data_IF_416485847520
#
_entry.id   IF_416485847520
#
_cell.length_a   1.000
_cell.length_b   1.000
_cell.length_c   1.000
_cell.angle_alpha   90.00
_cell.angle_beta   90.00
_cell.angle_gamma   90.00
#
_symmetry.space_group_name_H-M   'P 1'
#
loop_
_entity.id
_entity.type
_entity.pdbx_description
1 polymer ?
#
# COMPACT_ATOMS: atom_id res chain seq x y z
N UNK A 1 -27.24 28.41 -4.35
CA UNK A 1 -26.87 27.92 -5.47
C UNK A 1 -26.77 26.52 -4.48
N UNK A 2 -27.14 25.04 -4.72
CA UNK A 2 -26.11 23.73 -3.89
C UNK A 2 -25.06 22.90 -5.35
N UNK A 3 -24.20 21.87 -4.34
CA UNK A 3 -23.87 20.89 -5.19
C UNK A 3 -24.31 19.76 -4.81
N UNK A 4 -24.87 18.89 -5.34
CA UNK A 4 -25.29 17.01 -5.35
C UNK A 4 -24.35 16.89 -5.52
N UNK A 5 -23.74 15.67 -4.39
CA UNK A 5 -22.51 14.84 -4.81
C UNK A 5 -22.86 13.50 -4.47
N UNK A 6 -22.89 12.77 -5.94
CA UNK A 6 -23.78 11.18 -6.19
C UNK A 6 -22.23 10.19 -6.48
N UNK A 7 -22.13 9.59 -4.92
CA UNK A 7 -21.00 8.38 -5.39
C UNK A 7 -21.68 7.10 -5.98
N UNK A 8 -20.97 6.40 -6.65
CA UNK A 8 -21.31 5.01 -7.47
C UNK A 8 -22.57 4.97 -8.62
N UNK A 9 -22.97 5.98 -9.25
CA UNK A 9 -24.11 6.27 -9.57
C UNK A 9 -24.10 5.11 -11.09
N UNK A 10 -23.43 4.55 -11.15
CA UNK A 10 -23.32 2.95 -12.39
C UNK A 10 -24.00 1.89 -11.20
N UNK A 11 -24.22 1.80 -9.97
CA UNK A 11 -24.81 1.24 -8.96
C UNK A 11 -26.23 1.65 -8.84
N UNK A 12 -26.96 2.75 -9.51
CA UNK A 12 -27.99 3.02 -9.09
C UNK A 12 -29.35 2.00 -9.92
N UNK A 13 -30.05 1.28 -9.96
CA UNK A 13 -31.38 0.64 -10.23
C UNK A 13 -32.03 1.38 -11.41
N UNK A 14 -32.13 0.52 -12.05
CA UNK A 14 -32.83 1.55 -13.71
C UNK A 14 -34.13 2.29 -12.98
N UNK A 15 -34.96 2.24 -12.44
CA UNK A 15 -35.83 2.90 -11.79
C UNK A 15 -35.93 4.44 -11.20
N UNK A 16 -34.70 4.25 -10.40
CA UNK A 16 -33.80 5.69 -9.73
C UNK A 16 -33.03 6.12 -10.64
N UNK A 17 -32.19 5.80 -11.48
CA UNK A 17 -32.06 5.84 -13.04
C UNK A 17 -33.34 7.24 -13.52
N UNK A 18 -34.28 6.31 -13.90
CA UNK A 18 -35.22 7.42 -14.69
C UNK A 18 -35.71 8.72 -14.00
N UNK A 19 -35.57 8.07 -12.00
CA UNK A 19 -35.93 9.37 -11.66
C UNK A 19 -34.75 10.32 -11.06
N UNK A 20 -33.42 10.34 -11.22
CA UNK A 20 -32.63 10.66 -11.43
C UNK A 20 -32.44 11.42 -12.48
N UNK A 21 -32.43 11.10 -13.70
CA UNK A 21 -32.97 12.08 -14.73
C UNK A 21 -33.55 13.03 -15.17
N UNK A 22 -35.08 12.52 -14.11
CA UNK A 22 -36.16 13.50 -14.62
C UNK A 22 -35.41 14.65 -13.45
N UNK A 23 -34.79 14.47 -12.35
CA UNK A 23 -34.57 15.44 -11.32
C UNK A 23 -33.44 16.39 -12.07
N UNK A 24 -32.58 15.82 -12.64
CA UNK A 24 -31.22 16.90 -13.94
C UNK A 24 -32.40 17.07 -14.92
N UNK A 25 -33.12 17.06 -15.53
CA UNK A 25 -33.58 17.48 -16.85
C UNK A 25 -34.65 18.58 -16.46
N UNK A 26 -35.62 18.41 -15.36
CA UNK A 26 -36.67 19.12 -15.30
C UNK A 26 -36.69 20.16 -14.16
N UNK A 27 -35.20 19.36 -13.05
CA UNK A 27 -35.14 20.45 -11.75
C UNK A 27 -36.30 20.11 -11.11
N UNK A 28 -37.17 18.74 -11.07
CA UNK A 28 -38.33 18.63 -10.53
C UNK A 28 -38.22 17.11 -9.45
N UNK A 29 -38.99 17.20 -8.81
CA UNK A 29 -38.58 15.87 -7.87
C UNK A 29 -39.98 15.80 -6.86
N UNK A 30 -40.58 15.04 -5.98
CA UNK A 30 -41.13 14.46 -5.40
C UNK A 30 -40.47 13.58 -3.88
N UNK A 31 -41.22 14.36 -2.92
CA UNK A 31 -40.89 13.37 -1.75
C UNK A 31 -41.87 11.67 -1.48
N UNK A 32 -41.17 10.51 -1.16
CA UNK A 32 -41.89 9.13 -0.97
C UNK A 32 -43.05 9.88 -0.51
N UNK A 33 -43.99 9.48 -0.44
CA UNK A 33 -45.52 9.61 -0.06
C UNK A 33 -46.00 11.01 -0.43
N UNK A 34 -45.70 11.73 -0.77
CA UNK A 34 -46.02 13.09 -1.37
C UNK A 34 -46.73 13.04 -3.07
N UNK A 35 -47.86 13.45 -3.06
CA UNK A 35 -48.18 13.67 -4.37
C UNK A 35 -47.90 15.44 -5.02
N UNK A 36 -46.80 16.01 -4.05
CA UNK A 36 -46.39 17.61 -4.23
C UNK A 36 -44.94 17.86 -4.98
N UNK A 37 -44.80 18.21 -6.21
CA UNK A 37 -44.17 18.03 -7.29
C UNK A 37 -43.18 19.55 -6.61
N UNK A 38 -42.17 19.86 -6.19
CA UNK A 38 -41.05 20.90 -5.89
C UNK A 38 -39.80 21.12 -6.92
N UNK A 39 -39.78 22.15 -7.40
CA UNK A 39 -38.79 22.54 -7.91
C UNK A 39 -37.04 22.56 -7.71
N UNK A 40 -36.30 22.57 -7.77
CA UNK A 40 -34.83 22.51 -7.16
C UNK A 40 -33.52 22.40 -8.72
N UNK A 41 -32.54 23.55 -7.63
CA UNK A 41 -31.84 23.84 -8.93
C UNK A 41 -29.96 23.39 -8.24
N UNK A 42 -29.24 22.81 -8.82
CA UNK A 42 -28.35 22.46 -8.04
C UNK A 42 -27.27 21.89 -9.48
N UNK A 43 -25.75 21.75 -8.77
CA UNK A 43 -24.94 21.09 -9.85
C UNK A 43 -24.75 19.91 -9.64
N UNK A 44 -24.66 18.86 -10.62
CA UNK A 44 -24.69 17.58 -10.17
C UNK A 44 -22.98 17.23 -10.05
N UNK A 45 -22.43 16.33 -9.65
CA UNK A 45 -21.16 15.78 -9.73
C UNK A 45 -21.76 14.45 -8.89
N UNK A 46 -21.05 13.60 -10.05
CA UNK A 46 -20.92 12.01 -10.18
C UNK A 46 -19.72 11.28 -10.19
N UNK A 47 -19.49 10.13 -9.46
CA UNK A 47 -18.35 9.09 -9.37
C UNK A 47 -19.06 8.10 -9.46
N UNK A 48 -17.66 6.87 -10.44
CA UNK A 48 -18.27 5.34 -10.60
C UNK A 48 -17.18 4.90 -10.52
N UNK A 49 -17.31 3.71 -10.12
CA UNK A 49 -15.80 2.92 -10.78
C UNK A 49 -16.39 1.98 -11.95
N UNK A 50 -17.79 2.07 -12.26
CA UNK A 50 -17.78 1.33 -13.23
C UNK A 50 -17.76 1.82 -14.58
N UNK A 51 -17.29 0.70 -15.78
CA UNK A 51 -17.73 1.24 -16.88
C UNK A 51 -18.66 1.73 -17.56
N UNK A 52 -19.31 2.83 -17.67
CA UNK A 52 -21.07 3.29 -17.85
C UNK A 52 -21.13 2.87 -19.56
N UNK A 53 -19.98 2.91 -20.28
CA UNK A 53 -19.98 2.70 -21.62
C UNK A 53 -20.44 1.52 -21.66
N UNK A 54 -19.69 0.32 -21.60
CA UNK A 54 -20.24 -1.57 -20.99
C UNK A 54 -21.45 -1.68 -20.60
N UNK A 55 -21.45 -0.26 -19.54
CA UNK A 55 -23.31 -0.47 -18.56
C UNK A 55 -24.33 0.11 -19.79
N UNK A 56 -23.82 0.81 -20.86
CA UNK A 56 -25.36 0.79 -21.76
C UNK A 56 -25.44 -0.47 -22.58
N UNK A 57 -24.36 -1.25 -23.08
CA UNK A 57 -24.40 -2.14 -23.94
C UNK A 57 -25.04 -3.23 -23.13
N UNK A 58 -24.61 -3.60 -22.12
CA UNK A 58 -25.47 -4.36 -21.17
C UNK A 58 -26.62 -4.64 -20.34
N UNK A 59 -27.40 -3.00 -21.13
CA UNK A 59 -28.73 -2.58 -20.82
C UNK A 59 -28.97 -2.34 -19.15
N UNK A 60 -27.68 -1.96 -18.38
CA UNK A 60 -28.17 -2.02 -17.19
C UNK A 60 -27.41 -0.15 -16.61
N UNK A 61 -27.36 0.49 -17.45
CA UNK A 61 -27.73 1.91 -17.14
C UNK A 61 -28.44 2.20 -18.26
N UNK A 62 -29.07 3.52 -18.48
CA UNK A 62 -29.73 4.55 -19.72
C UNK A 62 -29.13 5.31 -20.43
N UNK A 63 -29.28 5.18 -21.54
CA UNK A 63 -28.49 5.75 -22.57
C UNK A 63 -28.63 7.78 -22.36
N UNK A 64 -29.89 7.90 -21.80
CA UNK A 64 -30.55 9.03 -21.73
C UNK A 64 -29.94 9.93 -20.89
N UNK A 65 -29.38 9.15 -19.40
CA UNK A 65 -29.02 9.31 -18.33
C UNK A 65 -26.97 9.84 -18.60
N UNK A 66 -26.59 8.66 -19.34
CA UNK A 66 -25.40 8.92 -19.53
C UNK A 66 -24.86 10.64 -20.57
N UNK A 67 -25.72 10.47 -21.20
CA UNK A 67 -25.63 11.58 -22.17
C UNK A 67 -25.40 12.76 -21.30
N UNK A 68 -26.55 13.10 -20.38
CA UNK A 68 -26.87 14.04 -19.55
C UNK A 68 -25.72 13.89 -18.58
N UNK A 69 -25.34 13.23 -18.10
CA UNK A 69 -23.81 13.53 -16.70
C UNK A 69 -22.63 13.45 -17.62
N UNK A 70 -22.67 13.00 -18.57
CA UNK A 70 -21.32 12.74 -19.26
C UNK A 70 -20.57 14.00 -19.75
N UNK A 71 -21.14 14.91 -19.43
CA UNK A 71 -20.25 16.38 -20.50
C UNK A 71 -19.44 16.80 -19.94
N UNK A 72 -18.81 16.14 -18.89
CA UNK A 72 -17.63 16.72 -18.29
C UNK A 72 -16.83 15.75 -17.45
N UNK A 73 -15.67 14.69 -17.88
CA UNK A 73 -15.56 13.34 -17.23
C UNK A 73 -14.06 13.67 -17.06
N UNK A 74 -13.66 13.42 -15.73
CA UNK A 74 -12.38 13.63 -14.89
C UNK A 74 -12.38 12.06 -14.54
N UNK A 75 -11.37 11.58 -15.26
CA UNK A 75 -10.13 10.21 -14.82
C UNK A 75 -9.36 10.25 -14.16
N UNK A 76 -9.73 9.57 -13.12
CA UNK A 76 -8.92 9.48 -11.70
C UNK A 76 -7.58 8.15 -11.56
N UNK A 77 -6.61 8.85 -11.82
CA UNK A 77 -5.72 7.71 -12.18
C UNK A 77 -5.27 6.87 -11.17
N UNK A 78 -5.33 5.57 -11.06
CA UNK A 78 -5.01 4.62 -10.07
C UNK A 78 -3.63 5.02 -9.48
N UNK A 79 -3.64 4.34 -8.12
CA UNK A 79 -1.97 4.34 -7.43
C UNK A 79 -0.90 4.13 -8.46
N UNK A 80 -1.06 2.87 -9.08
CA UNK A 80 0.02 2.31 -10.00
C UNK A 80 0.28 3.59 -11.45
N UNK A 81 -0.45 4.48 -11.27
CA UNK A 81 0.14 5.05 -12.69
C UNK A 81 0.75 6.37 -11.89
N UNK A 82 0.79 6.25 -10.75
CA UNK A 82 1.55 7.42 -9.74
C UNK A 82 2.02 7.01 -8.44
N UNK A 83 3.59 6.08 -9.02
CA UNK A 83 4.21 5.54 -8.10
C UNK A 83 4.53 6.88 -7.18
N UNK A 84 5.08 7.89 -7.64
CA UNK A 84 5.63 9.01 -7.36
C UNK A 84 4.98 9.68 -6.34
N UNK A 85 3.32 9.73 -6.01
CA UNK A 85 2.76 9.87 -4.80
C UNK A 85 3.07 8.93 -3.54
N UNK A 86 3.35 7.99 -3.81
CA UNK A 86 3.45 7.07 -2.83
C UNK A 86 3.88 7.45 -1.18
N UNK A 87 5.45 8.42 -1.66
CA UNK A 87 6.28 8.47 -0.36
C UNK A 87 5.48 10.15 0.32
N UNK A 88 4.98 10.46 -0.51
CA UNK A 88 4.17 12.16 0.14
C UNK A 88 2.81 11.17 0.89
N UNK A 89 1.92 10.86 -0.37
CA UNK A 89 0.82 9.99 0.96
C UNK A 89 1.36 9.28 2.23
N UNK A 90 2.11 8.48 1.86
CA UNK A 90 2.57 7.58 3.06
C UNK A 90 3.15 8.37 4.26
N UNK A 91 3.73 9.86 4.11
CA UNK A 91 4.08 10.37 5.17
C UNK A 91 2.86 11.08 5.69
N UNK A 92 1.74 11.95 4.46
CA UNK A 92 0.35 12.26 4.82
C UNK A 92 -0.28 11.14 6.28
N UNK A 93 -0.17 9.99 5.86
CA UNK A 93 -1.30 9.11 6.38
C UNK A 93 -0.12 8.90 7.85
N UNK A 94 0.97 8.71 8.10
CA UNK A 94 1.88 9.00 9.41
C UNK A 94 1.81 10.18 10.07
N UNK A 95 1.80 10.98 9.40
CA UNK A 95 1.06 13.03 10.10
C UNK A 95 -0.44 12.72 10.85
N UNK A 96 -1.25 12.08 10.23
CA UNK A 96 -2.27 12.34 10.14
C UNK A 96 -2.79 10.89 11.93
N UNK A 97 -2.23 9.92 11.80
CA UNK A 97 -2.45 8.74 12.63
C UNK A 97 -1.23 9.55 13.94
N UNK A 98 0.24 9.96 13.67
CA UNK A 98 0.95 10.88 14.40
C UNK A 98 0.80 12.18 14.93
N UNK A 99 -0.39 13.08 15.14
CA UNK A 99 -0.42 14.12 14.97
C UNK A 99 0.32 15.39 16.10
N UNK A 100 0.80 14.59 16.91
CA UNK A 100 1.89 15.01 17.84
C UNK A 100 3.46 14.62 16.96
N UNK A 101 3.88 15.71 17.08
CA UNK A 101 5.16 15.80 16.36
C UNK A 101 6.25 14.92 16.96
N UNK A 102 6.28 15.47 18.39
CA UNK A 102 7.27 14.54 19.13
C UNK A 102 7.32 13.35 19.13
N UNK A 103 5.90 12.63 18.80
CA UNK A 103 6.18 10.70 19.19
C UNK A 103 6.29 10.11 17.23
N UNK A 104 5.90 11.14 16.60
CA UNK A 104 5.86 10.56 15.27
C UNK A 104 7.09 9.72 14.93
N UNK A 105 7.17 8.81 14.15
CA UNK A 105 7.95 7.81 13.63
C UNK A 105 8.13 8.02 12.42
N UNK A 106 9.54 8.24 11.96
CA UNK A 106 10.19 8.19 10.55
C UNK A 106 9.64 7.19 9.95
N UNK A 107 9.44 6.73 8.69
CA UNK A 107 8.92 5.67 7.62
C UNK A 107 10.92 5.73 7.53
N UNK A 108 11.29 3.96 7.84
CA UNK A 108 12.47 3.92 7.51
C UNK A 108 12.47 3.33 5.80
N UNK A 109 14.12 4.26 5.13
CA UNK A 109 13.74 4.18 4.02
C UNK A 109 13.61 3.11 3.20
N UNK A 110 13.75 1.68 3.94
CA UNK A 110 13.73 -0.01 3.35
C UNK A 110 12.06 -0.05 3.11
N UNK A 111 11.07 0.32 4.49
CA UNK A 111 9.92 0.53 4.60
C UNK A 111 9.29 1.40 3.77
N UNK A 112 10.12 2.65 2.86
CA UNK A 112 9.53 3.16 1.74
C UNK A 112 9.47 2.83 0.51
N UNK A 113 10.92 1.96 0.43
CA UNK A 113 11.28 1.69 -1.16
C UNK A 113 9.84 0.22 -1.19
N UNK A 114 10.14 -0.16 -0.34
CA UNK A 114 8.99 -1.64 -0.37
C UNK A 114 7.85 -1.48 -0.49
N UNK A 115 7.54 0.10 0.09
CA UNK A 115 5.71 0.51 -0.38
C UNK A 115 5.86 0.97 -1.58
N UNK A 116 6.49 1.20 -2.39
CA UNK A 116 6.95 2.50 -3.67
C UNK A 116 6.77 0.50 -4.52
N UNK A 117 7.15 -0.30 -4.63
CA UNK A 117 7.25 -1.52 -5.09
C UNK A 117 6.33 -2.22 -5.09
N UNK A 118 5.31 -2.20 -3.99
CA UNK A 118 4.14 -2.59 -3.83
C UNK A 118 2.99 -2.20 -5.02
N UNK A 119 2.42 -3.43 -5.83
CA UNK A 119 1.03 -3.07 -6.00
C UNK A 119 -0.22 -2.57 -5.36
N UNK A 120 -1.05 -1.72 -5.24
CA UNK A 120 -2.16 -1.32 -4.28
C UNK A 120 -3.71 -1.58 -5.41
N UNK A 121 -4.31 -2.81 -5.25
CA UNK A 121 -5.61 -2.70 -5.88
C UNK A 121 -6.69 -1.96 -5.29
N UNK A 122 -6.50 -1.65 -3.72
CA UNK A 122 -7.42 -1.04 -3.34
C UNK A 122 -6.53 0.24 -3.19
N UNK A 123 -5.92 1.10 -4.23
CA UNK A 123 -5.07 2.15 -4.56
C UNK A 123 -5.00 2.83 -2.86
N UNK A 124 -4.94 4.10 -2.63
CA UNK A 124 -4.61 4.93 -1.99
C UNK A 124 -5.75 4.59 -0.40
N UNK A 125 -6.93 4.17 -0.46
CA UNK A 125 -7.42 3.47 0.49
C UNK A 125 -6.57 1.96 0.98
N UNK A 126 -6.32 1.31 0.07
CA UNK A 126 -4.80 0.28 0.64
C UNK A 126 -3.77 0.50 1.41
N UNK A 127 -2.88 1.59 0.52
CA UNK A 127 -2.05 2.04 1.03
C UNK A 127 -1.95 2.98 2.54
N UNK A 128 -2.89 3.65 2.60
CA UNK A 128 -3.53 4.15 4.13
C UNK A 128 -3.72 2.83 5.41
N UNK A 129 -4.56 1.82 4.38
CA UNK A 129 -4.91 0.64 5.43
C UNK A 129 -3.66 0.46 6.30
N UNK A 130 -2.52 0.27 4.95
CA UNK A 130 -0.98 -1.11 5.28
C UNK A 130 -0.72 -0.06 6.47
N UNK A 131 -0.06 1.66 6.27
CA UNK A 131 0.25 2.39 7.22
C UNK A 131 -0.33 2.18 8.78
N UNK A 132 -2.18 2.52 8.47
CA UNK A 132 -2.54 2.48 9.83
C UNK A 132 -1.96 1.45 10.71
N UNK A 133 -1.78 -0.04 9.66
CA UNK A 133 -1.62 -1.42 10.50
C UNK A 133 0.02 -1.13 11.18
N UNK A 134 0.54 -0.72 10.30
CA UNK A 134 2.37 -0.42 10.78
C UNK A 134 2.15 0.37 12.04
N UNK A 135 1.42 1.37 11.96
CA UNK A 135 1.33 2.32 13.04
C UNK A 135 0.44 1.94 14.40
N UNK A 136 -0.45 1.09 14.11
CA UNK A 136 -0.87 0.51 15.12
C UNK A 136 0.21 -0.85 15.67
N UNK A 137 1.22 -1.54 15.57
CA UNK A 137 2.08 -2.15 15.47
C UNK A 137 3.79 -1.27 16.46
N UNK A 138 3.34 0.03 15.98
CA UNK A 138 4.73 0.45 15.92
C UNK A 138 4.64 0.84 18.00
N UNK A 139 5.71 0.43 18.47
CA UNK A 139 6.05 0.75 19.54
C UNK A 139 6.98 1.54 20.87
N UNK A 140 6.72 2.96 19.58
CA UNK A 140 6.92 4.07 19.95
C UNK A 140 8.78 4.79 20.59
N UNK A 141 9.61 3.05 20.11
CA UNK A 141 10.93 3.82 19.87
C UNK A 141 11.30 3.78 18.30
N UNK A 142 11.66 5.26 17.75
CA UNK A 142 12.71 4.91 16.37
C UNK A 142 11.81 5.44 15.43
N UNK A 143 12.10 4.42 13.85
CA UNK A 143 11.01 4.49 12.88
C UNK A 143 10.25 3.19 12.41
N UNK A 144 9.33 3.33 11.98
CA UNK A 144 8.45 2.95 11.30
C UNK A 144 9.52 1.58 10.01
N UNK A 145 9.37 0.21 10.80
CA UNK A 145 10.02 -0.75 9.68
C UNK A 145 9.16 -1.75 9.01
N UNK A 146 9.88 -2.40 8.29
CA UNK A 146 8.99 -3.65 7.84
C UNK A 146 8.94 -5.00 9.04
N UNK A 147 9.42 -4.78 10.02
CA UNK A 147 8.80 -5.77 11.34
C UNK A 147 7.45 -5.56 12.23
N UNK A 148 7.02 -3.95 11.80
CA UNK A 148 6.27 -3.54 12.04
C UNK A 148 4.59 -4.24 11.31
N UNK A 149 5.25 -4.40 9.89
CA UNK A 149 4.58 -4.88 8.65
C UNK A 149 3.64 -6.25 9.28
N UNK A 150 2.44 -6.57 9.42
CA UNK A 150 1.80 -7.59 9.35
C UNK A 150 2.43 -8.90 8.48
N UNK A 151 2.50 -10.39 8.93
CA UNK A 151 3.18 -11.17 7.47
C UNK A 151 1.95 -11.33 6.89
N UNK A 152 0.67 -11.22 6.82
CA UNK A 152 -0.09 -11.22 5.92
C UNK A 152 -0.26 -10.00 4.86
N UNK A 153 0.68 -8.89 5.54
CA UNK A 153 0.69 -7.90 4.61
C UNK A 153 2.39 -7.56 4.10
N UNK A 154 3.01 -8.50 4.30
CA UNK A 154 4.38 -8.54 3.53
C UNK A 154 4.25 -9.09 2.10
N UNK A 155 4.39 -8.46 0.90
CA UNK A 155 4.98 -8.79 0.10
C UNK A 155 5.87 -10.47 -0.37
N UNK A 156 5.02 -11.42 -0.83
CA UNK A 156 5.51 -12.80 -1.08
C UNK A 156 6.58 -12.36 -2.44
N UNK A 157 7.40 -11.39 -2.01
CA UNK A 157 8.54 -11.13 -3.34
C UNK A 157 9.40 -12.57 -3.47
N UNK A 158 9.04 -13.30 -3.00
CA UNK A 158 9.77 -14.69 -2.87
C UNK A 158 8.87 -15.45 -2.70
N UNK A 159 8.65 -16.81 -3.12
CA UNK A 159 8.12 -18.05 -2.08
C UNK A 159 8.53 -18.59 -0.68
N UNK A 160 8.31 -17.55 -0.02
CA UNK A 160 8.39 -17.25 1.53
C UNK A 160 7.69 -18.56 2.11
N UNK A 161 6.87 -19.33 1.46
CA UNK A 161 6.71 -21.03 1.60
C UNK A 161 7.82 -22.19 1.54
N UNK A 162 8.55 -21.42 0.37
CA UNK A 162 9.73 -22.58 -0.01
C UNK A 162 10.47 -22.27 0.88
N UNK A 163 11.29 -21.59 1.57
CA UNK A 163 12.31 -20.68 1.87
C UNK A 163 11.94 -20.91 3.51
N UNK A 164 10.81 -21.29 4.04
CA UNK A 164 10.36 -21.21 5.59
C UNK A 164 9.87 -23.29 5.30
N UNK A 165 9.72 -23.45 4.56
CA UNK A 165 9.36 -25.06 4.40
C UNK A 165 10.87 -25.70 4.09
N UNK A 166 12.00 -24.90 3.95
CA UNK A 166 13.45 -25.79 3.55
C UNK A 166 13.68 -26.51 4.38
N UNK A 167 13.65 -28.14 4.71
CA UNK A 167 13.84 -29.04 5.56
C UNK A 167 14.91 -28.85 5.95
N UNK A 168 16.22 -28.70 5.33
CA UNK A 168 17.43 -28.14 6.28
C UNK A 168 17.41 -27.23 7.27
N UNK A 169 17.18 -25.95 6.66
CA UNK A 169 17.06 -24.79 7.32
C UNK A 169 16.38 -25.10 8.55
N UNK A 170 15.28 -25.72 8.44
CA UNK A 170 14.19 -25.62 9.76
C UNK A 170 15.31 -26.58 10.52
N UNK A 171 16.29 -27.73 10.24
CA UNK A 171 16.83 -28.25 10.93
C UNK A 171 17.88 -28.09 11.60
N UNK A 172 18.33 -27.45 10.67
CA UNK A 172 19.29 -26.55 11.47
C UNK A 172 19.20 -25.59 12.36
N UNK A 173 17.96 -24.50 12.45
CA UNK A 173 16.89 -23.68 13.14
C UNK A 173 17.05 -24.54 14.98
N UNK A 174 16.22 -25.52 14.63
CA UNK A 174 16.02 -26.45 15.08
C UNK A 174 17.44 -26.94 16.30
N UNK A 175 18.57 -27.33 15.60
CA UNK A 175 19.73 -27.98 16.60
C UNK A 175 20.46 -26.97 17.55
N UNK A 176 20.59 -25.61 16.54
CA UNK A 176 21.21 -24.32 17.44
C UNK A 176 19.78 -23.98 18.32
N UNK A 177 18.88 -24.01 18.27
CA UNK A 177 18.05 -24.11 19.21
C UNK A 177 18.34 -24.83 21.02
N UNK A 178 17.64 -26.11 20.54
CA UNK A 178 18.51 -27.36 21.18
C UNK A 178 20.20 -26.94 21.60
N UNK A 179 21.00 -26.41 21.18
CA UNK A 179 22.54 -25.99 21.41
C UNK A 179 22.27 -24.67 22.67
N UNK A 180 21.15 -24.32 22.51
CA UNK A 180 20.85 -22.60 24.17
C UNK A 180 21.17 -21.95 22.88
N UNK A 181 21.33 -21.75 21.42
CA UNK A 181 21.86 -20.42 20.91
C UNK A 181 20.28 -19.66 21.20
N UNK A 182 20.57 -18.62 21.59
CA UNK A 182 18.87 -17.48 21.77
C UNK A 182 19.15 -16.98 20.13
N UNK A 183 18.12 -15.97 20.01
CA UNK A 183 17.36 -15.33 18.88
C UNK A 183 18.50 -14.29 18.60
N UNK A 184 19.05 -13.53 19.58
CA UNK A 184 19.78 -11.99 19.14
C UNK A 184 21.42 -13.17 18.63
N UNK A 185 21.79 -14.56 18.92
CA UNK A 185 22.85 -15.12 18.48
C UNK A 185 22.83 -15.66 16.78
N UNK A 186 21.31 -16.34 17.03
CA UNK A 186 20.19 -17.09 15.40
C UNK A 186 20.48 -15.56 14.30
N UNK A 187 20.37 -14.24 14.52
CA UNK A 187 19.91 -13.17 13.63
C UNK A 187 21.38 -12.92 13.55
N UNK A 188 22.46 -12.45 14.05
CA UNK A 188 23.75 -12.29 14.04
C UNK A 188 24.68 -13.15 13.34
N UNK A 189 24.45 -14.44 13.35
CA UNK A 189 25.03 -15.56 12.22
C UNK A 189 24.26 -16.01 11.10
N UNK A 190 23.14 -15.56 10.86
CA UNK A 190 22.51 -15.51 9.76
C UNK A 190 22.61 -14.10 8.68
N UNK A 191 23.03 -12.93 9.71
CA UNK A 191 23.40 -11.67 9.28
C UNK A 191 25.09 -11.62 8.75
N UNK A 192 25.96 -12.27 9.51
CA UNK A 192 27.19 -12.78 8.75
C UNK A 192 27.08 -13.37 7.51
N UNK A 193 26.35 -14.69 7.67
CA UNK A 193 26.53 -15.17 6.25
C UNK A 193 25.71 -14.84 5.23
N UNK A 194 24.82 -14.26 5.41
CA UNK A 194 24.29 -13.28 3.99
C UNK A 194 25.16 -12.52 3.76
N UNK A 195 26.14 -12.10 4.86
CA UNK A 195 27.17 -10.64 4.03
C UNK A 195 28.26 -11.56 3.08
N UNK A 196 29.10 -12.77 4.16
CA UNK A 196 29.69 -13.70 3.61
C UNK A 196 29.47 -13.90 1.72
N UNK A 197 28.05 -14.44 1.80
CA UNK A 197 27.79 -14.78 0.50
C UNK A 197 27.86 -13.60 -0.54
N UNK A 198 26.77 -12.72 -0.07
CA UNK A 198 27.62 -11.31 -1.09
C UNK A 198 28.46 -11.09 -1.43
N UNK A 199 29.75 -10.88 -0.33
CA UNK A 199 30.82 -10.52 -0.84
C UNK A 199 31.63 -11.78 -1.95
N UNK A 200 31.04 -12.78 -1.63
CA UNK A 200 31.51 -14.36 -2.51
C UNK A 200 31.36 -13.73 -4.11
N UNK A 201 29.85 -13.21 -3.86
CA UNK A 201 29.12 -13.62 -5.28
C UNK A 201 29.36 -11.81 -5.65
N UNK A 202 29.58 -10.82 -5.25
CA UNK A 202 30.43 -10.00 -5.97
C UNK A 202 32.06 -9.55 -6.16
N UNK A 203 32.84 -10.65 -5.77
CA UNK A 203 33.84 -11.01 -5.88
C UNK A 203 35.26 -10.46 -5.01
N UNK A 204 34.38 -10.05 -4.21
CA UNK A 204 35.59 -9.08 -3.27
C UNK A 204 34.90 -8.01 -3.57
N UNK A 205 33.80 -7.44 -4.11
CA UNK A 205 33.61 -5.41 -4.27
C UNK A 205 32.58 -5.43 -3.20
N UNK A 206 33.09 -4.84 -1.63
CA UNK A 206 32.15 -3.82 -1.00
C UNK A 206 31.19 -3.72 -0.66
N UNK A 207 31.28 -2.53 -2.03
CA UNK A 207 30.17 -1.36 -2.41
C UNK A 207 29.22 -2.39 -2.88
N UNK A 208 29.60 -2.65 -4.43
CA UNK A 208 28.51 -3.85 -4.95
C UNK A 208 28.00 -5.02 -3.61
N UNK A 209 28.54 -5.48 -2.80
CA UNK A 209 27.97 -6.19 -1.81
C UNK A 209 26.83 -5.52 -0.97
N UNK A 210 27.57 -4.71 -1.05
CA UNK A 210 26.34 -3.52 0.27
C UNK A 210 25.07 -2.99 -0.86
N UNK A 211 25.08 -3.24 -2.16
CA UNK A 211 23.80 -2.46 -3.24
C UNK A 211 23.21 -3.85 -2.70
N UNK A 212 24.19 -5.10 -3.30
CA UNK A 212 23.87 -6.58 -3.71
C UNK A 212 22.80 -6.88 -2.49
N UNK A 213 22.95 -6.92 -1.22
CA UNK A 213 21.92 -6.88 0.08
C UNK A 213 21.42 -5.29 0.66
N UNK A 214 21.46 -4.38 -0.02
CA UNK A 214 21.02 -2.82 0.05
C UNK A 214 21.59 -2.05 1.47
N UNK A 215 22.45 -2.75 2.34
CA UNK A 215 22.87 -2.53 3.34
C UNK A 215 23.79 -0.91 2.94
N UNK A 216 24.10 -0.41 3.65
CA UNK A 216 25.58 0.82 3.92
C UNK A 216 26.88 0.14 3.77
N UNK A 217 27.55 1.18 2.62
CA UNK A 217 28.72 0.45 2.72
C UNK A 217 29.55 0.39 3.89
N UNK A 218 29.40 1.20 4.81
CA UNK A 218 29.89 1.17 6.54
C UNK A 218 29.90 -0.13 7.50
N UNK A 219 28.40 -0.61 6.93
CA UNK A 219 27.86 -1.88 7.19
C UNK A 219 28.93 -2.91 6.88
N UNK A 220 29.22 -3.20 5.76
CA UNK A 220 29.93 -4.31 4.58
C UNK A 220 31.44 -4.00 5.21
N UNK A 221 31.64 -2.62 5.49
CA UNK A 221 33.05 -2.77 5.81
C UNK A 221 33.70 -3.30 7.13
N UNK A 222 32.42 -2.90 8.31
CA UNK A 222 33.07 -2.88 9.34
C UNK A 222 32.92 -4.67 9.40
N UNK A 223 32.22 -5.21 9.08
CA UNK A 223 32.30 -6.82 9.24
C UNK A 223 33.63 -7.53 8.54
N UNK A 224 34.26 -6.84 7.02
CA UNK A 224 35.56 -7.44 6.68
C UNK A 224 36.43 -6.80 7.76
N UNK A 225 36.24 -5.46 8.13
CA UNK A 225 37.43 -6.11 9.21
C UNK A 225 37.72 -6.53 10.99
N UNK A 226 36.31 -7.46 10.94
CA UNK A 226 36.46 -8.12 12.06
C UNK A 226 37.03 -9.21 11.53
N UNK A 227 36.85 -9.72 10.62
CA UNK A 227 37.04 -11.30 10.07
C UNK A 227 38.87 -10.90 9.93
N UNK A 228 39.40 -9.73 9.89
CA UNK A 228 40.84 -9.50 9.39
C UNK A 228 41.63 -9.49 10.62
N UNK A 229 40.78 -9.08 11.95
CA UNK A 229 41.58 -9.24 12.90
C UNK A 229 41.75 -10.57 13.91
N UNK A 230 40.51 -11.21 13.40
CA UNK A 230 40.31 -13.11 14.01
C UNK A 230 40.97 -14.31 13.01
N UNK A 231 41.82 -13.23 11.83
CA UNK A 231 42.86 -14.27 10.68
C UNK A 231 43.86 -14.14 11.23
N UNK A 232 44.37 -13.42 12.59
CA UNK A 232 45.89 -12.76 12.64
C UNK A 232 46.10 -13.49 14.51
N UNK A 233 45.20 -13.78 15.04
CA UNK A 233 45.46 -14.73 16.21
C UNK A 233 45.03 -16.00 16.09
#
# INVERSE_FOLDING_TARGET
QGSLFLDEIGELPLHLQAELLRVVQEGTYKRIGSNHWKQTQFRLISATNRDLLQCLQNHTFRPDLYYRISTWVCQIPSLKERLEDIPLLADLFVRQLFPDTRHRPYIDPWLMSYLCARNYPGNVRELKQIITRLAGRYTGSGMLTLADLPPCDRLLLTDHQSIMNHPQLSHWIRNAIQEGQGLKNLIAMYSDLAKSIALDESGGNIQAAAELLQVSDRTMQLFCSGKLQGARA
#
